data_IF_853068305973
#
_entry.id   IF_853068305973
#
_cell.length_a   1.000
_cell.length_b   1.000
_cell.length_c   1.000
_cell.angle_alpha   90.00
_cell.angle_beta   90.00
_cell.angle_gamma   90.00
#
_symmetry.space_group_name_H-M   'P 1'
#
loop_
_entity.id
_entity.type
_entity.pdbx_description
1 polymer ?
#
# COMPACT_ATOMS: atom_id res chain seq x y z
N UNK A 1 -24.78 -20.92 -39.67
CA UNK A 1 -25.09 -20.37 -38.19
C UNK A 1 -24.54 -21.04 -37.46
N UNK A 2 -25.35 -22.36 -36.86
CA UNK A 2 -24.71 -23.02 -35.58
C UNK A 2 -22.69 -22.57 -35.69
N UNK A 3 -22.24 -23.35 -36.74
CA UNK A 3 -21.17 -23.19 -36.61
C UNK A 3 -20.44 -22.08 -36.69
N UNK A 4 -20.95 -21.18 -37.25
CA UNK A 4 -20.21 -20.00 -37.27
C UNK A 4 -20.45 -19.58 -35.85
N UNK A 5 -21.21 -19.11 -34.91
CA UNK A 5 -21.34 -18.99 -33.51
C UNK A 5 -20.50 -19.83 -32.49
N UNK A 6 -20.44 -21.00 -33.13
CA UNK A 6 -19.46 -21.83 -32.42
C UNK A 6 -17.74 -21.71 -32.43
N UNK A 7 -17.76 -21.31 -33.60
CA UNK A 7 -15.78 -20.32 -33.98
C UNK A 7 -16.31 -19.16 -32.93
N UNK A 8 -16.80 -18.51 -32.96
CA UNK A 8 -16.79 -17.20 -32.61
C UNK A 8 -16.79 -17.02 -30.79
N UNK A 9 -17.32 -18.57 -29.96
CA UNK A 9 -17.31 -18.63 -28.78
C UNK A 9 -16.15 -19.24 -28.53
N UNK A 10 -15.80 -20.04 -29.11
CA UNK A 10 -14.57 -20.89 -28.86
C UNK A 10 -12.99 -19.85 -28.72
N UNK A 11 -13.25 -18.69 -30.40
CA UNK A 11 -12.36 -17.70 -30.16
C UNK A 11 -12.23 -16.75 -28.84
N UNK A 12 -13.37 -16.26 -28.61
CA UNK A 12 -13.97 -16.11 -27.00
C UNK A 12 -13.04 -16.33 -25.87
N UNK A 13 -13.57 -17.46 -26.09
CA UNK A 13 -12.93 -18.53 -24.87
C UNK A 13 -11.53 -18.20 -24.82
N UNK A 14 -10.80 -18.52 -25.95
CA UNK A 14 -9.38 -18.62 -26.22
C UNK A 14 -9.07 -17.41 -25.74
N UNK A 15 -9.02 -15.84 -26.30
CA UNK A 15 -8.81 -14.87 -26.05
C UNK A 15 -8.85 -14.58 -24.45
N UNK A 16 -9.86 -15.07 -24.08
CA UNK A 16 -9.99 -15.02 -22.53
C UNK A 16 -8.87 -15.51 -21.45
N UNK A 17 -8.29 -16.62 -21.85
CA UNK A 17 -7.40 -17.93 -21.37
C UNK A 17 -6.36 -16.99 -21.86
N UNK A 18 -5.73 -16.48 -22.86
CA UNK A 18 -4.11 -15.96 -23.65
C UNK A 18 -3.51 -14.84 -23.02
N UNK A 19 -4.96 -13.96 -22.83
CA UNK A 19 -4.49 -12.62 -21.51
C UNK A 19 -4.25 -13.40 -20.05
N UNK A 20 -2.67 -12.79 -19.88
CA UNK A 20 -2.64 -12.78 -18.30
C UNK A 20 -3.15 -11.13 -18.31
N UNK A 21 -4.32 -11.37 -17.59
CA UNK A 21 -4.54 -10.73 -17.23
C UNK A 21 -4.08 -10.03 -15.60
N UNK A 22 -2.01 -9.69 -16.14
CA UNK A 22 -1.77 -8.87 -15.47
C UNK A 22 -1.78 -7.30 -15.22
N UNK A 23 -3.53 -7.35 -14.74
CA UNK A 23 -4.09 -6.63 -13.60
C UNK A 23 -3.04 -5.91 -12.73
N UNK A 24 -2.21 -5.60 -12.91
CA UNK A 24 -1.47 -4.59 -11.47
C UNK A 24 -3.10 -3.63 -11.69
N UNK A 25 -3.55 -4.38 -11.16
CA UNK A 25 -4.45 -3.86 -10.06
C UNK A 25 -3.31 -2.70 -9.02
N UNK A 26 -3.20 -1.87 -8.75
CA UNK A 26 -2.63 -1.34 -7.55
C UNK A 26 -3.29 -1.75 -6.46
N UNK A 27 -3.54 -3.14 -6.66
CA UNK A 27 -3.99 -3.73 -5.00
C UNK A 27 -3.52 -2.84 -4.36
N UNK A 28 -3.85 -1.90 -3.54
CA UNK A 28 -3.02 -1.89 -1.97
C UNK A 28 -3.09 -3.19 -1.62
N UNK A 29 -1.81 -4.14 -1.25
CA UNK A 29 -2.57 -5.40 -0.86
C UNK A 29 -3.56 -5.53 0.06
N UNK A 30 -3.44 -6.84 1.14
CA UNK A 30 -4.11 -6.75 2.13
C UNK A 30 -4.52 -5.56 3.27
N UNK A 31 -5.49 -4.65 3.22
CA UNK A 31 -5.37 -3.50 3.90
C UNK A 31 -4.80 -3.65 5.45
N UNK A 32 -4.61 -5.22 6.10
CA UNK A 32 -4.11 -5.57 6.81
C UNK A 32 -2.42 -6.03 6.92
N UNK A 33 -2.30 -5.92 5.67
CA UNK A 33 -0.56 -6.30 5.41
C UNK A 33 0.26 -5.29 4.84
N UNK A 34 1.38 -5.27 5.89
CA UNK A 34 2.02 -4.02 5.05
C UNK A 34 3.91 -4.66 5.27
N UNK A 35 4.43 -3.97 4.08
CA UNK A 35 5.39 -4.99 3.68
C UNK A 35 6.49 -4.53 4.61
N UNK A 36 6.78 -3.61 4.73
CA UNK A 36 8.05 -3.32 6.05
C UNK A 36 7.99 -3.52 7.18
N UNK A 37 6.36 -3.71 7.46
CA UNK A 37 6.11 -4.68 8.89
C UNK A 37 6.41 -6.30 8.92
N UNK A 38 6.31 -6.56 7.74
CA UNK A 38 6.24 -8.15 7.67
C UNK A 38 8.03 -8.60 7.35
N UNK A 39 8.49 -7.81 6.67
CA UNK A 39 10.13 -7.91 6.47
C UNK A 39 11.03 -7.35 7.74
N UNK A 40 10.11 -6.48 8.84
CA UNK A 40 10.67 -6.39 10.45
C UNK A 40 10.79 -8.02 11.41
N UNK A 41 9.48 -8.55 11.07
CA UNK A 41 9.05 -9.56 11.79
C UNK A 41 10.37 -10.37 11.32
N UNK A 42 10.20 -10.78 10.12
CA UNK A 42 11.22 -11.80 8.84
C UNK A 42 12.60 -11.76 9.46
N UNK A 43 12.80 -10.32 9.31
CA UNK A 43 14.36 -9.93 10.17
C UNK A 43 14.63 -10.22 11.50
N UNK A 44 13.87 -10.34 12.25
CA UNK A 44 14.24 -10.62 13.65
C UNK A 44 13.96 -11.91 14.13
N UNK A 45 13.24 -12.33 13.36
CA UNK A 45 13.35 -13.88 13.43
C UNK A 45 14.87 -15.02 12.81
N UNK A 46 15.46 -14.16 12.06
CA UNK A 46 16.81 -14.72 11.46
C UNK A 46 17.86 -13.98 12.50
N UNK A 47 17.81 -12.67 13.09
CA UNK A 47 18.17 -12.02 13.93
C UNK A 47 18.46 -13.20 15.07
N UNK A 48 17.23 -13.62 15.57
CA UNK A 48 17.00 -14.75 16.80
C UNK A 48 17.76 -15.67 16.60
N UNK A 49 17.87 -16.38 15.81
CA UNK A 49 18.62 -17.97 15.25
C UNK A 49 19.80 -17.98 15.81
N UNK A 50 20.05 -18.89 16.25
CA UNK A 50 21.80 -18.95 17.21
C UNK A 50 22.56 -20.05 16.54
N UNK A 51 23.83 -19.54 15.48
CA UNK A 51 24.31 -18.05 15.25
C UNK A 51 23.00 -16.80 14.67
N UNK A 52 22.88 -15.91 15.01
CA UNK A 52 21.89 -14.94 14.23
C UNK A 52 22.30 -14.97 12.88
N UNK A 53 21.20 -14.95 12.24
CA UNK A 53 21.80 -15.04 10.36
C UNK A 53 21.59 -13.49 9.92
N UNK A 54 22.44 -12.86 9.60
CA UNK A 54 22.58 -11.42 9.35
C UNK A 54 22.30 -11.59 7.49
N UNK A 55 23.10 -12.27 6.59
CA UNK A 55 23.25 -12.71 5.32
C UNK A 55 22.00 -13.00 5.45
N UNK A 56 21.40 -13.74 5.58
CA UNK A 56 19.31 -13.68 5.61
C UNK A 56 18.50 -12.51 5.91
N UNK A 57 19.00 -11.94 6.91
CA UNK A 57 18.14 -10.74 7.63
C UNK A 57 18.54 -9.69 6.53
N UNK A 58 20.00 -9.39 5.66
CA UNK A 58 20.20 -8.68 4.72
C UNK A 58 19.73 -8.63 3.67
N UNK A 59 18.92 -10.11 3.19
CA UNK A 59 18.48 -10.63 1.34
C UNK A 59 16.87 -10.22 1.71
N UNK A 60 16.30 -10.27 3.30
CA UNK A 60 14.90 -10.15 3.08
C UNK A 60 15.06 -8.77 3.32
N UNK A 61 15.99 -8.09 3.90
CA UNK A 61 15.72 -6.01 3.87
C UNK A 61 15.87 -5.61 2.54
N UNK A 62 16.73 -6.18 2.04
CA UNK A 62 16.81 -5.53 0.16
C UNK A 62 15.96 -5.67 -0.46
N UNK A 63 14.81 -6.15 0.09
CA UNK A 63 13.27 -6.75 -0.90
C UNK A 63 12.48 -5.29 -0.33
N UNK A 64 12.73 -4.72 0.41
CA UNK A 64 11.93 -3.00 0.89
C UNK A 64 12.66 -2.20 0.64
N UNK A 65 14.29 -2.03 0.52
CA UNK A 65 15.42 -1.04 0.28
C UNK A 65 14.59 0.13 -0.51
N UNK A 66 14.35 -0.46 -1.62
CA UNK A 66 13.80 0.50 -2.75
C UNK A 66 12.71 1.02 -1.84
N UNK A 67 11.48 0.79 -1.61
CA UNK A 67 10.61 1.60 -1.15
C UNK A 67 11.01 2.77 0.22
N UNK A 68 11.28 2.13 0.89
CA UNK A 68 12.28 2.69 1.93
C UNK A 68 12.56 4.17 1.25
N UNK A 69 13.37 3.75 0.76
CA UNK A 69 14.31 5.05 0.06
C UNK A 69 13.27 6.25 -0.81
N UNK A 70 12.44 5.37 -1.25
CA UNK A 70 11.64 6.67 -2.26
C UNK A 70 10.50 7.09 -0.85
N UNK A 71 10.28 6.74 -0.16
CA UNK A 71 9.69 7.05 0.38
C UNK A 71 9.70 7.97 2.13
N UNK A 72 11.21 7.54 2.40
CA UNK A 72 11.80 8.07 3.66
C UNK A 72 13.33 8.60 3.23
N UNK A 73 13.85 8.53 2.48
CA UNK A 73 15.40 9.06 1.74
C UNK A 73 16.25 7.51 2.29
N UNK A 74 17.45 7.91 1.62
CA UNK A 74 18.48 6.50 1.55
C UNK A 74 18.87 6.86 2.90
N UNK A 75 19.01 6.91 3.84
CA UNK A 75 19.52 7.58 4.91
C UNK A 75 18.99 6.29 6.35
N UNK A 76 17.94 6.00 6.32
CA UNK A 76 17.22 4.80 7.21
C UNK A 76 18.11 4.18 6.62
N UNK A 77 17.65 3.40 5.13
CA UNK A 77 17.88 1.81 4.85
C UNK A 77 19.95 2.05 5.00
N UNK A 78 20.40 2.91 4.67
CA UNK A 78 22.21 3.04 4.78
C UNK A 78 22.24 2.38 6.34
N UNK A 79 21.36 3.13 7.34
CA UNK A 79 21.95 3.39 8.90
C UNK A 79 21.83 1.22 9.07
N UNK A 80 20.40 0.94 8.50
CA UNK A 80 20.06 -0.93 8.83
C UNK A 80 21.23 -1.72 7.91
N UNK A 81 21.76 -1.31 6.66
CA UNK A 81 22.47 -2.06 6.29
C UNK A 81 23.98 -2.01 6.65
N UNK A 82 24.31 -0.75 7.27
CA UNK A 82 25.79 -0.74 7.92
C UNK A 82 25.27 -1.57 9.42
N UNK A 83 24.42 -1.45 9.92
CA UNK A 83 24.43 -2.14 11.27
C UNK A 83 24.38 -3.43 10.72
N UNK A 84 23.69 -4.14 10.00
CA UNK A 84 24.09 -5.73 9.15
C UNK A 84 25.15 -6.25 9.11
N UNK A 85 25.81 -5.16 8.38
CA UNK A 85 27.24 -5.19 7.87
C UNK A 85 28.58 -5.31 9.30
N UNK A 86 27.81 -4.80 10.28
CA UNK A 86 29.06 -4.62 11.45
C UNK A 86 27.90 -5.75 12.55
N UNK A 87 27.25 -6.37 12.34
CA UNK A 87 26.71 -7.37 12.54
C UNK A 87 26.30 -7.07 14.60
N UNK A 88 25.50 -6.28 14.00
CA UNK A 88 24.86 -5.19 14.91
C UNK A 88 23.52 -5.43 15.44
N UNK A 89 23.20 -6.59 15.82
CA UNK A 89 21.62 -7.05 16.23
C UNK A 89 20.77 -6.04 16.40
N UNK A 90 20.91 -5.17 17.81
CA UNK A 90 20.14 -4.92 18.55
C UNK A 90 20.17 -3.27 17.79
N UNK A 91 21.36 -2.95 17.25
CA UNK A 91 20.93 -1.86 16.49
C UNK A 91 20.13 -1.96 14.56
N UNK A 92 20.39 -3.26 14.29
CA UNK A 92 19.49 -3.33 13.73
C UNK A 92 17.74 -3.40 13.61
N UNK A 93 17.39 -3.86 14.59
CA UNK A 93 16.16 -4.56 15.41
C UNK A 93 15.82 -2.46 15.58
N UNK A 94 16.67 -1.96 16.19
CA UNK A 94 16.18 -0.64 16.77
C UNK A 94 15.85 0.14 15.40
N UNK A 95 16.78 0.19 14.20
CA UNK A 95 16.79 1.22 13.55
C UNK A 95 15.40 0.27 12.16
N UNK A 96 15.28 -0.68 12.42
CA UNK A 96 13.86 -0.91 11.94
C UNK A 96 12.60 -0.44 12.76
N UNK A 97 12.64 -0.67 13.60
CA UNK A 97 11.62 -0.31 14.74
C UNK A 97 11.61 1.56 14.05
N UNK A 98 12.35 2.40 14.28
CA UNK A 98 12.18 3.62 14.12
C UNK A 98 11.97 3.74 12.41
N UNK A 99 12.22 3.14 11.41
CA UNK A 99 11.52 3.05 10.49
C UNK A 99 10.07 2.75 10.25
N UNK A 100 9.44 1.83 11.21
CA UNK A 100 8.08 1.61 11.21
C UNK A 100 7.08 2.67 11.61
N UNK A 101 7.94 3.43 12.43
CA UNK A 101 7.36 4.35 12.76
C UNK A 101 7.17 5.56 11.89
N UNK A 102 8.55 6.15 11.25
CA UNK A 102 8.43 6.58 10.11
C UNK A 102 7.29 6.19 9.29
N UNK A 103 6.95 5.49 8.50
CA UNK A 103 6.10 5.04 7.62
C UNK A 103 4.47 4.62 8.61
N UNK A 104 4.60 4.64 9.54
CA UNK A 104 3.30 4.71 10.64
C UNK A 104 2.98 6.84 10.10
N UNK A 105 4.21 7.62 10.14
CA UNK A 105 3.86 8.83 9.91
C UNK A 105 3.73 9.22 8.96
N UNK A 106 4.12 8.22 7.76
CA UNK A 106 3.80 8.78 6.47
C UNK A 106 2.52 8.64 6.13
N UNK A 107 2.03 7.50 6.80
CA UNK A 107 0.47 6.70 6.08
C UNK A 107 -0.51 8.02 7.28
N UNK A 108 0.09 8.47 8.36
CA UNK A 108 -1.32 9.88 8.89
C UNK A 108 -0.98 11.05 7.78
N UNK A 109 -0.15 11.32 7.60
CA UNK A 109 0.08 12.31 6.70
C UNK A 109 -0.63 12.25 5.31
N UNK A 110 -0.57 11.04 4.63
CA UNK A 110 -1.34 11.34 3.55
C UNK A 110 -3.52 10.53 3.65
N UNK A 111 -3.15 10.09 5.25
CA UNK A 111 -4.29 10.39 5.72
C UNK A 111 -5.22 11.50 5.49
N UNK A 112 -4.34 12.35 6.06
CA UNK A 112 -4.79 14.39 6.25
C UNK A 112 -4.86 14.59 4.94
N UNK A 113 -3.86 14.77 4.19
CA UNK A 113 -3.91 15.50 2.44
C UNK A 113 -5.14 14.91 1.99
N UNK A 114 -5.36 13.29 1.58
CA UNK A 114 -6.79 12.79 1.10
C UNK A 114 -7.96 12.29 2.07
N UNK A 115 -8.01 13.27 3.41
CA UNK A 115 -9.32 12.77 4.32
C UNK A 115 -10.72 12.93 3.91
N UNK A 116 -10.92 13.30 2.99
CA UNK A 116 -12.59 13.51 2.16
C UNK A 116 -12.54 11.82 1.65
N UNK A 117 -11.58 11.53 1.21
CA UNK A 117 -11.62 10.28 0.20
C UNK A 117 -11.72 8.90 1.58
N UNK A 118 -12.73 8.77 1.80
CA UNK A 118 -13.26 7.51 2.52
C UNK A 118 -12.69 6.35 2.87
N UNK A 119 -12.52 5.78 1.35
CA UNK A 119 -12.14 4.22 1.20
C UNK A 119 -10.35 4.85 1.18
N UNK A 120 -9.88 5.72 0.46
CA UNK A 120 -8.25 5.80 0.57
C UNK A 120 -7.91 5.58 1.85
N UNK A 121 -8.49 6.27 2.76
CA UNK A 121 -7.96 7.01 4.16
C UNK A 121 -8.35 5.76 5.07
N UNK A 122 -9.13 5.18 5.11
CA UNK A 122 -9.54 4.32 5.65
C UNK A 122 -8.28 2.62 5.17
N UNK A 123 -8.17 2.49 4.03
CA UNK A 123 -6.99 1.49 3.93
C UNK A 123 -5.75 2.07 4.61
N UNK A 124 -5.09 3.25 4.51
CA UNK A 124 -4.56 4.14 4.67
C UNK A 124 -3.79 3.64 6.32
N UNK A 125 -5.17 3.76 7.21
CA UNK A 125 -5.38 3.89 8.57
C UNK A 125 -5.01 2.66 8.72
N UNK A 126 -5.74 1.26 8.45
CA UNK A 126 -5.34 -0.31 8.37
C UNK A 126 -4.10 -0.64 7.90
N UNK A 127 -3.29 0.33 7.10
CA UNK A 127 -1.78 0.04 6.73
C UNK A 127 -1.43 0.54 8.14
N UNK A 128 -1.28 2.05 8.88
CA UNK A 128 -0.92 2.15 9.53
C UNK A 128 -1.03 1.22 11.21
N UNK A 129 -2.18 1.29 11.05
CA UNK A 129 -2.55 -0.50 12.63
C UNK A 129 -1.92 -0.91 12.14
N UNK A 130 -1.77 -1.98 11.09
CA UNK A 130 -0.98 -3.37 10.67
C UNK A 130 0.58 -2.75 10.97
N UNK A 131 1.41 -1.86 10.56
CA UNK A 131 2.67 -1.15 11.23
C UNK A 131 2.46 -1.52 12.57
N UNK A 132 2.01 -0.79 13.33
CA UNK A 132 2.26 -0.74 14.73
C UNK A 132 1.90 -2.16 15.38
N UNK A 133 0.38 -2.73 14.59
CA UNK A 133 0.65 -3.99 15.65
C UNK A 133 1.84 -5.21 15.66
N UNK A 134 2.74 -4.70 14.05
CA UNK A 134 4.26 -5.34 14.42
C UNK A 134 5.55 -4.88 15.29
N UNK A 135 4.83 -3.39 16.17
CA UNK A 135 5.68 -2.95 16.99
C UNK A 135 5.10 -2.69 18.62
N UNK A 136 3.37 -2.95 18.36
CA UNK A 136 3.17 -3.79 19.90
C UNK A 136 3.36 -4.01 20.91
N UNK A 137 4.43 -5.55 20.03
CA UNK A 137 4.92 -6.08 21.20
C UNK A 137 6.11 -5.50 22.42
N UNK A 138 6.85 -4.98 21.62
CA UNK A 138 7.95 -4.38 22.18
C UNK A 138 7.47 -2.72 22.81
N UNK A 139 6.15 -1.92 22.22
CA UNK A 139 5.49 -1.11 23.41
C UNK A 139 4.91 -1.58 24.33
N UNK A 140 4.35 -2.49 24.29
CA UNK A 140 3.41 -3.92 25.46
C UNK A 140 4.98 -3.88 26.50
N UNK A 141 6.13 -4.50 25.96
CA UNK A 141 7.17 -4.66 26.94
C UNK A 141 7.61 -3.96 27.96
N UNK A 142 7.37 -2.52 26.95
CA UNK A 142 7.73 -0.99 28.32
C UNK A 142 6.92 -0.78 29.47
N UNK A 143 5.21 -0.63 28.90
CA UNK A 143 3.77 -0.48 28.95
C UNK A 143 3.02 -0.87 28.43
N UNK A 144 2.29 -1.37 29.31
CA UNK A 144 1.21 -2.37 28.65
C UNK A 144 0.22 -1.47 28.79
N UNK A 145 -0.10 -0.61 29.26
CA UNK A 145 -1.31 1.03 29.16
C UNK A 145 -0.88 1.45 28.01
N UNK A 146 -0.02 1.66 27.54
CA UNK A 146 0.46 2.68 26.58
C UNK A 146 0.21 1.80 25.65
N UNK A 147 0.77 0.58 25.12
CA UNK A 147 0.05 -0.11 24.34
C UNK A 147 -1.90 -0.23 24.10
N UNK A 148 -2.51 -0.13 25.10
CA UNK A 148 -3.75 -0.19 24.99
C UNK A 148 -4.26 1.06 24.74
N UNK A 149 -4.22 2.54 25.51
CA UNK A 149 -3.98 3.76 24.71
C UNK A 149 -3.64 4.09 22.80
N UNK A 150 -2.87 3.56 22.62
CA UNK A 150 -2.41 3.26 21.69
C UNK A 150 -3.16 2.42 20.54
N UNK A 151 -3.88 1.94 20.88
CA UNK A 151 -5.46 1.24 20.03
C UNK A 151 -6.50 1.90 20.04
N UNK A 152 -6.47 2.19 21.40
CA UNK A 152 -7.93 3.07 21.58
C UNK A 152 -7.30 4.53 20.67
N UNK A 153 -6.44 4.86 20.51
CA UNK A 153 -6.78 6.01 19.66
C UNK A 153 -6.67 5.73 18.22
N UNK A 154 -5.88 4.64 17.80
CA UNK A 154 -6.27 3.81 16.55
C UNK A 154 -7.71 3.76 15.92
N UNK A 155 -8.38 3.40 16.98
CA UNK A 155 -9.94 3.29 16.97
C UNK A 155 -10.57 4.48 16.98
N UNK A 156 -10.46 5.83 17.51
CA UNK A 156 -10.65 7.10 17.67
C UNK A 156 -10.12 7.32 15.99
N UNK A 157 -9.14 7.16 15.61
CA UNK A 157 -8.84 7.96 14.04
C UNK A 157 -9.26 7.70 13.05
N UNK A 158 -10.00 5.80 13.20
CA UNK A 158 -10.85 5.22 12.43
C UNK A 158 -12.33 5.81 12.52
N UNK A 159 -12.99 6.07 13.85
CA UNK A 159 -14.53 6.57 13.59
C UNK A 159 -13.94 8.04 13.14
N UNK A 160 -13.33 9.00 13.48
CA UNK A 160 -13.06 10.10 12.96
C UNK A 160 -13.19 10.07 11.69
N UNK A 161 -12.91 8.95 10.79
CA UNK A 161 -13.21 9.09 9.17
C UNK A 161 -14.76 9.13 8.81
N UNK A 162 -15.78 9.08 9.88
CA UNK A 162 -16.44 8.66 9.42
C UNK A 162 -17.11 7.80 8.72
N UNK A 163 -18.34 7.41 8.03
CA UNK A 163 -18.94 6.39 7.30
C UNK A 163 -19.85 6.88 6.34
N UNK A 164 -19.55 6.59 5.04
CA UNK A 164 -20.70 6.86 3.84
C UNK A 164 -21.70 6.15 3.85
N UNK A 165 -22.17 5.46 4.38
CA UNK A 165 -22.98 5.02 4.71
C UNK A 165 -23.45 3.60 3.61
N UNK A 166 -24.11 2.94 3.36
CA UNK A 166 -24.66 2.07 2.78
C UNK A 166 -26.06 2.52 1.56
N UNK A 167 -26.01 3.01 0.86
CA UNK A 167 -27.28 4.27 0.10
C UNK A 167 -27.43 4.96 1.03
N UNK A 168 -26.32 5.70 2.06
CA UNK A 168 -27.05 6.32 2.38
C UNK A 168 -27.50 6.33 3.82
N UNK A 169 -27.75 4.50 3.89
CA UNK A 169 -27.98 4.46 5.58
C UNK A 169 -26.88 4.41 6.25
N UNK A 170 -26.94 4.69 7.35
CA UNK A 170 -25.79 4.65 8.74
C UNK A 170 -24.42 5.39 8.17
N UNK A 171 -24.99 6.38 7.34
CA UNK A 171 -24.01 7.74 7.26
C UNK A 171 -23.71 8.37 8.75
N UNK A 172 -22.22 8.33 8.98
CA UNK A 172 -21.50 9.06 10.21
C UNK A 172 -21.12 10.38 9.11
N UNK A 173 -21.02 11.26 9.86
CA UNK A 173 -19.72 12.59 9.38
C UNK A 173 -18.23 12.53 9.86
N UNK A 174 -17.77 13.07 8.68
CA UNK A 174 -15.88 12.83 9.23
C UNK A 174 -15.80 13.95 10.19
N UNK A 175 -14.61 13.73 10.75
CA UNK A 175 -14.18 14.74 11.83
C UNK A 175 -13.01 14.93 11.58
N UNK A 176 -12.26 15.88 11.14
CA UNK A 176 -10.67 16.06 10.83
C UNK A 176 -9.95 16.60 11.62
N UNK A 177 -10.49 17.45 12.94
CA UNK A 177 -9.52 17.57 14.07
C UNK A 177 -9.83 16.38 15.36
N UNK A 178 -10.93 15.68 15.40
CA UNK A 178 -10.86 14.59 15.95
C UNK A 178 -9.70 13.65 15.23
N UNK A 179 -9.76 13.40 14.15
CA UNK A 179 -8.52 12.69 13.71
C UNK A 179 -6.92 12.81 13.96
N UNK A 180 -6.65 14.50 13.84
CA UNK A 180 -5.76 15.02 14.13
C UNK A 180 -5.46 14.96 15.56
N UNK A 181 -5.94 14.52 16.19
CA UNK A 181 -5.87 14.31 17.66
C UNK A 181 -5.43 13.04 18.01
N UNK A 182 -6.00 12.56 17.28
CA UNK A 182 -5.30 10.76 17.41
C UNK A 182 -4.36 10.86 16.88
N UNK A 183 -3.95 11.46 15.95
CA UNK A 183 -3.04 11.31 15.09
C UNK A 183 -1.48 11.57 15.74
N UNK A 184 -2.20 12.88 16.58
CA UNK A 184 -0.82 13.73 17.16
C UNK A 184 -0.43 12.90 18.82
N UNK A 185 -1.83 12.18 18.91
CA UNK A 185 -1.42 11.78 20.07
C UNK A 185 -0.98 9.87 20.04
N UNK A 186 -0.72 9.89 19.00
CA UNK A 186 0.11 8.48 18.51
C UNK A 186 1.42 8.63 18.03
N UNK A 187 1.32 9.92 17.39
CA UNK A 187 2.37 9.81 16.61
C UNK A 187 3.81 10.58 17.82
N UNK A 188 2.96 11.19 18.77
CA UNK A 188 4.06 11.64 19.92
C UNK A 188 4.70 10.74 20.95
N UNK A 189 3.53 9.70 20.70
CA UNK A 189 3.76 8.35 21.60
C UNK A 189 4.93 7.45 21.31
N UNK A 190 4.95 7.43 19.77
CA UNK A 190 6.09 6.49 19.11
C UNK A 190 6.83 7.50 18.92
N UNK A 191 6.84 8.95 18.42
CA UNK A 191 8.71 9.32 19.00
C UNK A 191 9.42 9.43 19.92
N UNK A 192 8.40 9.10 21.11
CA UNK A 192 8.83 9.05 22.88
C UNK A 192 9.49 7.59 23.02
N UNK A 193 8.98 6.62 22.22
CA UNK A 193 8.93 5.26 22.98
C UNK A 193 10.04 4.73 21.97
N UNK A 194 10.25 5.31 20.61
CA UNK A 194 11.45 4.94 19.65
C UNK A 194 12.65 6.15 19.77
N UNK A 195 12.61 7.40 20.93
CA UNK A 195 13.45 8.05 20.86
C UNK A 195 13.69 8.36 19.04
N UNK A 196 12.89 8.96 18.60
CA UNK A 196 13.21 9.58 17.41
C UNK A 196 13.19 11.02 17.76
N UNK A 197 14.49 11.78 16.98
CA UNK A 197 14.50 13.21 17.36
C UNK A 197 13.31 13.76 15.98
N UNK A 198 13.04 13.33 15.33
CA UNK A 198 12.39 13.83 13.93
C UNK A 198 11.24 12.42 13.68
N UNK A 199 9.73 13.40 13.43
CA UNK A 199 9.30 12.54 12.09
C UNK A 199 9.52 12.99 10.82
N UNK A 200 9.99 14.10 10.59
CA UNK A 200 10.17 14.85 9.06
C UNK A 200 10.86 13.78 8.40
N UNK A 201 10.95 13.16 7.34
CA UNK A 201 11.58 11.98 6.74
C UNK A 201 12.00 13.30 5.35
N UNK A 202 12.84 13.07 5.13
CA UNK A 202 13.63 14.23 3.97
C UNK A 202 12.95 14.15 2.97
N UNK A 203 11.84 12.98 2.59
CA UNK A 203 10.36 12.85 1.12
C UNK A 203 9.22 13.20 1.97
N UNK A 204 9.24 13.70 2.30
CA UNK A 204 7.65 14.21 3.23
C UNK A 204 7.42 16.03 2.67
N UNK A 205 8.64 16.78 2.27
CA UNK A 205 8.34 17.61 1.48
C UNK A 205 7.75 17.20 0.10
N UNK A 206 7.36 18.54 -0.52
CA UNK A 206 6.90 18.20 -2.14
C UNK A 206 7.60 17.55 -2.92
N UNK A 207 8.74 16.56 -3.12
CA UNK A 207 9.65 15.93 -4.15
C UNK A 207 8.74 14.64 -3.80
N UNK A 208 8.61 13.92 -2.18
CA UNK A 208 7.48 12.42 -2.56
C UNK A 208 6.37 12.65 -2.99
N UNK A 209 5.48 13.47 -2.78
CA UNK A 209 4.71 13.86 -3.23
C UNK A 209 4.37 14.10 -4.71
N UNK A 210 5.33 14.48 -4.99
CA UNK A 210 5.77 14.75 -6.53
C UNK A 210 5.74 13.36 -7.79
N UNK A 211 6.73 12.82 -6.16
CA UNK A 211 6.76 11.00 -7.25
C UNK A 211 5.86 10.17 -6.70
N UNK A 212 5.05 10.20 -5.80
CA UNK A 212 3.85 9.64 -6.19
C UNK A 212 2.74 10.04 -6.85
N UNK A 213 2.72 10.88 -6.94
CA UNK A 213 1.61 11.71 -8.34
C UNK A 213 2.03 11.77 -9.64
N UNK A 214 3.60 11.59 -9.86
CA UNK A 214 4.14 11.21 -10.92
C UNK A 214 3.98 9.56 -11.83
N UNK A 215 4.30 9.11 -10.33
CA UNK A 215 4.48 7.85 -10.70
C UNK A 215 2.48 7.43 -10.96
N UNK A 216 1.94 7.47 -10.06
CA UNK A 216 -0.29 7.75 -10.49
C UNK A 216 -0.12 8.33 -11.67
N UNK A 217 0.76 10.01 -12.45
CA UNK A 217 0.09 10.55 -13.59
C UNK A 217 1.36 9.60 -15.15
N UNK A 218 2.26 8.87 -14.45
CA UNK A 218 3.14 7.91 -15.19
C UNK A 218 2.15 6.55 -15.75
N UNK A 219 1.19 5.46 -14.48
CA UNK A 219 0.61 4.86 -14.48
C UNK A 219 -0.40 5.16 -15.67
N UNK A 220 -1.87 6.65 -15.09
CA UNK A 220 -2.54 7.15 -15.75
C UNK A 220 -2.13 7.28 -17.39
N UNK A 221 -0.73 8.05 -17.35
CA UNK A 221 -0.19 8.24 -18.60
C UNK A 221 -0.11 6.88 -19.73
N UNK A 222 0.39 5.68 -19.22
CA UNK A 222 0.50 4.49 -19.51
C UNK A 222 -0.24 3.81 -20.19
N UNK A 223 -1.68 4.06 -19.42
CA UNK A 223 -3.00 3.26 -19.81
C UNK A 223 -3.68 4.21 -21.05
N UNK A 224 -3.37 5.63 -20.97
CA UNK A 224 -3.89 6.70 -21.60
C UNK A 224 -3.68 6.77 -22.88
N UNK A 225 -2.31 6.45 -22.83
CA UNK A 225 -1.14 6.12 -24.22
C UNK A 225 -1.91 5.68 -25.20
N UNK A 226 -2.34 6.13 -26.29
CA UNK A 226 -2.60 5.92 -27.37
C UNK A 226 -1.57 5.35 -28.76
N UNK A 227 -0.60 5.87 -28.24
CA UNK A 227 0.75 5.70 -29.32
C UNK A 227 1.20 3.95 -28.99
N UNK A 228 1.05 3.74 -27.65
CA UNK A 228 1.27 1.86 -27.68
C UNK A 228 0.48 1.09 -28.07
N UNK A 229 0.44 0.32 -29.31
CA UNK A 229 0.06 -0.70 -29.55
C UNK A 229 -1.02 -1.52 -29.07
N UNK A 230 -0.51 -1.73 -27.27
CA UNK A 230 -1.33 -2.68 -26.56
C UNK A 230 -2.43 -1.86 -26.01
N UNK A 231 -2.68 -0.69 -25.82
CA UNK A 231 -3.47 0.34 -25.56
C UNK A 231 -4.84 0.16 -26.07
N UNK A 232 -4.46 0.14 -27.53
CA UNK A 232 -5.64 -0.58 -29.00
C UNK A 232 -6.31 -1.55 -29.14
N UNK A 233 -5.88 -2.71 -28.11
CA UNK A 233 -6.24 -3.88 -28.17
C UNK A 233 -7.80 -3.98 -27.71
N UNK A 234 -8.49 -3.45 -26.79
CA UNK A 234 -9.71 -2.89 -26.10
C UNK A 234 -10.20 -2.49 -27.25
N UNK A 235 -9.95 -1.26 -28.06
CA UNK A 235 -10.82 -1.26 -29.03
C UNK A 235 -10.78 -1.93 -29.90
N UNK A 236 -9.85 -2.66 -30.59
CA UNK A 236 -9.95 -3.22 -31.29
C UNK A 236 -11.00 -4.74 -31.46
N UNK A 237 -11.03 -4.74 -30.30
CA UNK A 237 -11.90 -6.21 -29.50
C UNK A 237 -12.98 -5.41 -29.78
N UNK A 238 -13.50 -4.62 -29.22
CA UNK A 238 -15.08 -3.90 -29.24
C UNK A 238 -14.97 -3.96 -30.69
N UNK A 239 -14.48 -2.96 -31.50
CA UNK A 239 -14.72 -3.11 -32.65
C UNK A 239 -15.42 -3.88 -33.49
N UNK A 240 -14.30 -5.30 -33.35
CA UNK A 240 -14.59 -7.03 -34.42
C UNK A 240 -16.11 -7.37 -33.78
N UNK A 241 -16.49 -6.82 -32.36
CA UNK A 241 -17.55 -7.40 -31.59
C UNK A 241 -18.40 -6.58 -32.57
N UNK A 242 -18.81 -4.94 -32.34
CA UNK A 242 -19.83 -4.39 -33.00
C UNK A 242 -19.98 -5.18 -34.71
N UNK A 243 -18.93 -5.19 -35.12
CA UNK A 243 -18.91 -5.56 -37.06
C UNK A 243 -19.20 -6.85 -37.01
N UNK A 244 -19.16 -7.94 -35.93
CA UNK A 244 -19.69 -9.35 -35.89
C UNK A 244 -21.02 -9.14 -36.10
N UNK A 245 -21.43 -8.20 -34.92
CA UNK A 245 -23.39 -8.17 -34.61
C UNK A 245 -23.63 -7.59 -35.72
N UNK A 246 -23.09 -6.75 -36.77
CA UNK A 246 -23.79 -6.28 -37.57
C UNK A 246 -24.15 -6.80 -38.69
N UNK A 247 -22.82 -7.52 -39.18
CA UNK A 247 -22.97 -8.71 -40.31
C UNK A 247 -23.94 -9.90 -40.03
N UNK A 248 -23.98 -9.99 -38.48
CA UNK A 248 -24.98 -11.38 -38.33
C UNK A 248 -26.45 -10.40 -38.91
N UNK A 249 -26.46 -9.32 -38.35
CA UNK A 249 -27.80 -8.72 -37.95
C UNK A 249 -28.15 -8.62 -39.91
N UNK A 250 -27.06 -8.36 -40.85
CA UNK A 250 -27.65 -8.00 -42.12
C UNK A 250 -27.97 -9.74 -42.89
N UNK A 251 -26.97 -10.61 -42.47
CA UNK A 251 -27.17 -11.69 -42.72
C UNK A 251 -28.42 -12.22 -42.65
N UNK A 252 -28.46 -11.90 -41.37
CA UNK A 252 -30.17 -12.45 -41.06
C UNK A 252 -31.31 -11.92 -41.26
N UNK A 253 -31.01 -10.89 -42.57
CA UNK A 253 -32.42 -9.74 -42.88
C UNK A 253 -32.68 -10.20 -44.54
N UNK A 254 -31.25 -11.17 -44.79
CA UNK A 254 -31.66 -11.42 -46.09
C UNK A 254 -32.31 -13.09 -46.43
N UNK A 255 -32.66 -13.57 -45.41
CA UNK A 255 -33.45 -14.58 -44.88
C UNK A 255 -34.47 -14.62 -44.94
#
# INVERSE_FOLDING_TARGET
MKRVLLFFSLVLIFILNTTPLNAYAYSYGDPNEEKVAEVYKQMKEKLNENPPNFDEAKTIFETVKEEIDMHMGSEPSEAVLKALEEKEKETVIEDMEKILVLNIARRFENIEKNFNEYDTSKRLLAKAFATYEALSPVVQAKDTAVDKQMKEEFDRALQSLGNPGLFGVGKKESNIDEFKKSKEAILTTLQKQFELKSLEVGHFTESATESEAKFEAAAKKEWTDLSKMKNWIPIIVLVLVIAGVVVYALAKKKK
#
